data_IF_267296488313
#
_entry.id   IF_267296488313
#
_cell.length_a   1.000
_cell.length_b   1.000
_cell.length_c   1.000
_cell.angle_alpha   90.00
_cell.angle_beta   90.00
_cell.angle_gamma   90.00
#
_symmetry.space_group_name_H-M   'P 1'
#
loop_
_entity.id
_entity.type
_entity.pdbx_description
1 polymer ?
#
# COMPACT_ATOMS: atom_id res chain seq x y z
N UNK A 1 20.77 -22.69 -0.53
CA UNK A 1 21.19 -22.20 0.82
C UNK A 1 20.23 -22.56 1.88
N UNK A 2 20.57 -23.09 2.76
CA UNK A 2 19.82 -24.14 3.65
C UNK A 2 20.09 -22.93 4.94
N UNK A 3 20.18 -21.07 4.82
CA UNK A 3 20.02 -20.56 5.99
C UNK A 3 18.70 -20.43 6.30
N UNK A 4 18.22 -20.67 7.43
CA UNK A 4 17.00 -20.17 8.44
C UNK A 4 16.79 -18.09 8.23
N UNK A 5 15.48 -18.21 7.85
CA UNK A 5 15.27 -16.55 7.97
C UNK A 5 13.65 -16.09 8.76
N UNK A 6 13.68 -15.68 9.12
CA UNK A 6 12.16 -15.08 9.69
C UNK A 6 11.15 -14.13 8.59
N UNK A 7 11.66 -14.21 7.66
CA UNK A 7 10.47 -13.31 7.23
C UNK A 7 9.31 -14.08 5.58
N UNK A 8 8.87 -14.01 5.25
CA UNK A 8 7.76 -14.48 4.22
C UNK A 8 8.77 -15.13 3.06
N UNK A 9 8.50 -16.32 2.90
CA UNK A 9 9.14 -16.81 1.42
C UNK A 9 8.93 -16.25 -0.03
N UNK A 10 9.49 -16.84 -0.47
CA UNK A 10 9.65 -16.39 -2.08
C UNK A 10 7.94 -16.21 -2.94
N UNK A 11 7.03 -16.79 -2.75
CA UNK A 11 6.00 -16.52 -3.38
C UNK A 11 5.75 -15.43 -2.52
N UNK A 12 4.98 -15.50 -1.44
CA UNK A 12 4.14 -14.04 -0.71
C UNK A 12 5.20 -12.93 -0.63
N UNK A 13 6.39 -13.06 -0.76
CA UNK A 13 7.11 -12.12 -1.34
C UNK A 13 6.66 -11.53 -2.82
N UNK A 14 6.73 -12.49 -3.53
CA UNK A 14 6.85 -12.02 -5.17
C UNK A 14 5.38 -11.58 -5.44
N UNK A 15 4.27 -12.49 -4.33
CA UNK A 15 2.67 -12.11 -4.67
C UNK A 15 2.71 -10.43 -3.97
N UNK A 16 3.09 -10.29 -2.70
CA UNK A 16 3.21 -8.98 -2.39
C UNK A 16 3.63 -7.83 -3.05
N UNK A 17 4.52 -7.59 -3.97
CA UNK A 17 5.46 -7.07 -4.32
C UNK A 17 4.67 -6.62 -5.83
N UNK A 18 4.07 -7.46 -6.53
CA UNK A 18 3.54 -7.31 -7.48
C UNK A 18 2.15 -6.63 -7.31
N UNK A 19 1.51 -5.71 -7.59
CA UNK A 19 0.20 -5.30 -7.04
C UNK A 19 -0.64 -5.48 -7.55
N UNK A 20 -0.58 -6.40 -8.67
CA UNK A 20 -1.56 -6.75 -9.31
C UNK A 20 -1.98 -7.85 -8.99
N UNK A 21 -1.46 -8.61 -8.66
CA UNK A 21 -1.37 -9.87 -7.33
C UNK A 21 -2.32 -9.83 -6.67
N UNK A 22 -1.17 -8.82 -5.55
CA UNK A 22 -1.99 -8.72 -4.31
C UNK A 22 -3.18 -8.28 -3.71
N UNK A 23 -3.60 -7.11 -4.88
CA UNK A 23 -5.19 -6.99 -4.97
C UNK A 23 -5.74 -7.61 -5.63
N UNK A 24 -5.78 -8.21 -6.87
CA UNK A 24 -6.48 -9.90 -6.75
C UNK A 24 -6.65 -10.78 -5.77
N UNK A 25 -5.97 -11.26 -5.24
CA UNK A 25 -5.60 -12.13 -3.82
C UNK A 25 -6.58 -11.37 -2.93
N UNK A 26 -6.31 -9.73 -2.62
CA UNK A 26 -7.40 -9.20 -1.38
C UNK A 26 -8.74 -9.28 -1.77
N UNK A 27 -9.05 -9.43 -3.16
CA UNK A 27 -10.36 -9.09 -3.50
C UNK A 27 -11.28 -10.18 -3.78
N UNK A 28 -10.05 -11.65 -4.02
CA UNK A 28 -10.77 -12.65 -3.53
C UNK A 28 -10.95 -13.06 -2.30
N UNK A 29 -10.30 -12.44 -1.22
CA UNK A 29 -10.75 -12.73 -0.13
C UNK A 29 -11.63 -11.72 0.75
N UNK A 30 -12.06 -11.33 0.27
CA UNK A 30 -13.18 -9.79 0.21
C UNK A 30 -12.83 -8.67 1.62
N UNK A 31 -11.63 -8.45 0.93
CA UNK A 31 -10.25 -7.11 1.60
C UNK A 31 -10.42 -6.03 0.35
N UNK A 32 -10.95 -5.01 1.06
CA UNK A 32 -11.66 -3.62 0.10
C UNK A 32 -10.32 -3.19 -0.48
N UNK A 33 -10.22 -2.92 -1.50
CA UNK A 33 -8.46 -2.31 -1.79
C UNK A 33 -9.37 -1.34 -3.20
N UNK A 34 -8.69 -0.51 -3.71
CA UNK A 34 -8.74 0.74 -4.69
C UNK A 34 -9.22 -0.30 -5.57
N UNK A 35 -10.25 0.53 -6.58
CA UNK A 35 -10.58 -0.23 -8.23
C UNK A 35 -9.58 0.22 -8.60
N UNK A 36 -9.21 -1.12 -9.48
CA UNK A 36 -8.15 -0.60 -10.07
C UNK A 36 -8.04 -1.69 -11.59
N UNK A 37 -6.55 -1.13 -12.64
CA UNK A 37 -6.74 -1.42 -13.90
C UNK A 37 -5.08 -1.62 -14.03
N UNK A 38 -4.76 -2.47 -14.97
CA UNK A 38 -3.30 -2.18 -15.20
C UNK A 38 -3.03 -2.33 -17.45
N UNK A 39 -2.32 -1.60 -17.76
CA UNK A 39 -1.84 -1.97 -19.39
C UNK A 39 -0.45 -2.03 -19.09
N UNK A 40 -0.05 -3.42 -20.24
CA UNK A 40 1.10 -3.10 -20.82
C UNK A 40 1.59 -2.20 -21.63
N UNK A 41 2.80 -1.58 -21.44
CA UNK A 41 3.21 -0.78 -22.81
C UNK A 41 2.71 -0.98 -23.90
N UNK A 42 2.98 -2.39 -24.39
CA UNK A 42 2.98 -2.29 -25.59
C UNK A 42 1.07 -1.98 -25.87
N UNK A 43 -0.05 -1.90 -25.32
CA UNK A 43 -1.58 -1.80 -25.30
C UNK A 43 -1.75 -0.60 -24.72
N UNK A 44 -0.58 0.62 -24.47
CA UNK A 44 -0.91 1.72 -23.97
C UNK A 44 -1.40 3.00 -25.02
N UNK A 45 -2.51 2.93 -25.00
CA UNK A 45 -3.21 3.76 -26.30
C UNK A 45 -4.37 5.15 -25.37
N UNK A 46 -4.64 6.38 -25.77
CA UNK A 46 -4.96 7.45 -24.55
C UNK A 46 -6.75 6.67 -25.30
N UNK A 47 -7.36 5.88 -25.84
CA UNK A 47 -8.63 5.32 -26.04
C UNK A 47 -9.17 4.40 -25.35
N UNK A 48 -7.96 3.58 -25.42
CA UNK A 48 -7.76 2.46 -24.52
C UNK A 48 -7.62 2.45 -23.05
N UNK A 49 -6.69 3.52 -22.47
CA UNK A 49 -6.69 4.24 -21.13
C UNK A 49 -8.14 4.53 -20.46
N UNK A 50 -9.08 5.62 -21.59
CA UNK A 50 -10.11 6.08 -21.14
C UNK A 50 -11.41 4.97 -21.24
N UNK A 51 -11.28 3.44 -22.39
CA UNK A 51 -11.89 2.88 -22.16
C UNK A 51 -11.86 2.31 -20.79
N UNK A 52 -11.04 1.72 -20.34
CA UNK A 52 -10.80 1.08 -19.10
C UNK A 52 -11.48 1.78 -18.49
N UNK A 53 -10.93 3.34 -17.75
CA UNK A 53 -11.29 4.30 -16.54
C UNK A 53 -12.80 4.07 -16.58
N UNK A 54 -13.81 4.45 -17.84
CA UNK A 54 -15.15 4.18 -17.67
C UNK A 54 -15.63 2.24 -17.71
N UNK A 55 -15.20 1.35 -18.28
CA UNK A 55 -15.83 0.18 -18.09
C UNK A 55 -15.11 -0.02 -16.44
N UNK A 56 -14.39 0.27 -15.60
CA UNK A 56 -14.06 0.32 -14.10
C UNK A 56 -14.61 1.61 -13.36
N UNK A 57 -15.22 2.14 -14.42
CA UNK A 57 -16.15 3.14 -13.05
C UNK A 57 -15.23 4.07 -12.18
N UNK A 58 -13.89 4.20 -12.54
CA UNK A 58 -12.90 4.64 -11.73
C UNK A 58 -13.22 6.37 -12.29
N UNK A 59 -12.72 6.87 -10.96
CA UNK A 59 -13.14 8.48 -10.86
C UNK A 59 -11.88 9.09 -10.86
N UNK A 60 -11.57 10.58 -10.74
CA UNK A 60 -10.51 11.34 -10.98
C UNK A 60 -10.47 11.65 -9.35
N UNK A 61 -9.19 11.73 -8.70
CA UNK A 61 -8.10 11.88 -9.18
C UNK A 61 -7.56 10.28 -9.06
N UNK A 62 -6.98 9.95 -10.26
CA UNK A 62 -5.74 8.41 -10.35
C UNK A 62 -4.60 8.89 -10.18
N UNK A 63 -4.25 7.23 -9.45
CA UNK A 63 -2.83 7.13 -8.96
C UNK A 63 -2.39 6.33 -10.51
N UNK A 64 -1.26 6.64 -11.13
CA UNK A 64 -0.29 5.31 -11.75
C UNK A 64 0.73 5.13 -10.85
N UNK A 65 1.45 3.96 -11.15
CA UNK A 65 2.41 3.72 -10.85
C UNK A 65 3.11 2.44 -11.38
N UNK A 66 4.00 2.19 -11.25
CA UNK A 66 4.57 0.42 -11.61
C UNK A 66 4.46 -0.10 -10.93
N UNK A 67 3.99 -1.79 -11.73
CA UNK A 67 3.19 -2.56 -11.08
C UNK A 67 4.36 -3.11 -9.59
N UNK A 68 5.60 -3.35 -9.56
CA UNK A 68 6.58 -4.28 -8.77
C UNK A 68 7.29 -2.67 -8.20
N UNK A 69 7.19 -1.79 -8.14
CA UNK A 69 7.93 -1.00 -7.49
C UNK A 69 8.12 -0.70 -5.75
N UNK A 70 8.28 -0.36 -5.37
CA UNK A 70 8.42 -0.15 -3.89
C UNK A 70 8.67 1.64 -3.50
N UNK A 71 8.55 1.69 -2.11
CA UNK A 71 9.11 3.32 -1.60
C UNK A 71 8.41 4.35 -2.45
N UNK A 72 6.86 4.20 -2.73
CA UNK A 72 6.34 5.23 -3.52
C UNK A 72 6.68 5.94 -4.64
N UNK A 73 8.01 4.89 -5.48
CA UNK A 73 8.93 5.35 -6.18
C UNK A 73 7.66 5.35 -7.91
N UNK A 74 8.22 6.31 -8.50
CA UNK A 74 7.23 6.77 -9.81
C UNK A 74 5.57 6.63 -9.63
N UNK A 75 4.91 6.70 -8.27
CA UNK A 75 3.69 7.34 -8.15
C UNK A 75 3.67 8.78 -8.76
N UNK A 76 2.32 8.82 -9.51
CA UNK A 76 1.83 9.66 -10.06
C UNK A 76 0.30 10.01 -9.74
N UNK A 77 0.09 11.24 -9.36
CA UNK A 77 -1.33 11.73 -9.17
C UNK A 77 -1.94 12.40 -10.09
N UNK A 78 -2.76 11.97 -11.02
CA UNK A 78 -3.51 12.85 -12.02
C UNK A 78 -4.88 13.32 -12.34
N UNK A 79 -5.50 14.76 -11.89
CA UNK A 79 -6.56 15.00 -11.72
C UNK A 79 -7.47 15.06 -13.55
N UNK A 80 -7.01 14.28 -14.13
CA UNK A 80 -7.56 14.65 -15.61
C UNK A 80 -6.47 13.57 -16.63
N UNK A 81 -7.81 13.27 -17.57
CA UNK A 81 -7.06 12.35 -18.92
C UNK A 81 -5.86 12.42 -19.06
N UNK A 82 -5.49 14.33 -19.24
CA UNK A 82 -4.48 14.63 -19.87
C UNK A 82 -3.10 13.96 -19.19
N UNK A 83 -3.36 14.79 -18.33
CA UNK A 83 -2.00 14.74 -16.93
C UNK A 83 -2.05 13.17 -16.78
N UNK A 84 -3.02 12.23 -16.58
CA UNK A 84 -2.84 10.89 -16.63
C UNK A 84 -1.61 10.20 -17.49
N UNK A 85 -2.29 11.09 -18.99
CA UNK A 85 -1.73 9.94 -20.43
C UNK A 85 -0.44 10.65 -20.41
N UNK A 86 -0.53 11.65 -19.91
CA UNK A 86 1.17 12.04 -19.94
C UNK A 86 1.98 11.41 -18.51
N UNK A 87 1.33 11.75 -17.78
CA UNK A 87 2.17 10.58 -16.48
C UNK A 87 2.91 9.41 -16.83
N UNK A 88 1.53 8.61 -17.55
CA UNK A 88 1.58 7.00 -17.99
C UNK A 88 2.94 7.20 -18.96
N UNK A 89 2.90 7.98 -19.75
CA UNK A 89 3.88 8.00 -21.11
C UNK A 89 5.16 8.08 -20.48
N UNK A 90 5.88 8.87 -19.76
CA UNK A 90 6.57 9.34 -18.83
C UNK A 90 7.48 7.42 -18.30
N UNK A 91 6.38 6.96 -17.91
CA UNK A 91 6.78 5.84 -16.72
C UNK A 91 6.90 4.95 -17.60
N UNK A 92 6.41 4.79 -18.67
CA UNK A 92 6.36 3.43 -20.31
C UNK A 92 8.03 3.58 -20.15
N UNK A 93 8.77 4.72 -20.30
CA UNK A 93 9.82 5.18 -20.41
C UNK A 93 10.89 4.04 -20.11
N UNK A 94 10.50 3.83 -18.51
CA UNK A 94 11.32 3.23 -17.43
C UNK A 94 10.52 1.59 -17.41
N UNK A 95 9.20 1.31 -17.21
CA UNK A 95 8.88 -0.16 -16.79
C UNK A 95 7.42 0.24 -18.19
N UNK A 96 7.44 -1.70 -18.11
CA UNK A 96 6.72 -2.59 -19.12
C UNK A 96 4.85 -2.56 -18.52
N UNK A 97 4.90 -2.52 -17.09
CA UNK A 97 3.47 -2.90 -16.86
C UNK A 97 3.16 -1.97 -15.35
N UNK A 98 2.12 -1.17 -16.15
CA UNK A 98 1.58 0.15 -15.02
C UNK A 98 0.44 -0.32 -14.62
N UNK A 99 -0.09 0.16 -13.13
CA UNK A 99 -1.24 0.10 -12.28
C UNK A 99 -1.77 1.29 -12.15
N UNK A 100 -3.10 1.68 -12.73
CA UNK A 100 -3.95 2.73 -12.30
C UNK A 100 -5.08 2.80 -11.23
N UNK A 101 -4.89 3.37 -10.50
CA UNK A 101 -6.19 3.53 -9.09
C UNK A 101 -6.59 4.41 -9.02
N UNK A 102 -7.97 4.41 -8.51
CA UNK A 102 -8.80 5.51 -7.62
C UNK A 102 -7.83 5.93 -6.48
N UNK A 103 -7.70 7.12 -6.44
CA UNK A 103 -7.02 7.86 -5.51
C UNK A 103 -8.34 7.92 -4.44
N UNK A 104 -7.59 6.97 -2.99
CA UNK A 104 -8.61 7.13 -1.73
C UNK A 104 -7.65 7.97 -1.05
N UNK A 105 -8.41 9.29 -0.74
CA UNK A 105 -7.99 9.89 0.52
C UNK A 105 -8.14 9.78 1.82
N UNK A 106 -8.27 10.50 2.51
CA UNK A 106 -8.51 10.43 4.26
C UNK A 106 -7.57 10.00 5.28
N UNK A 107 -7.44 9.19 6.17
CA UNK A 107 -6.61 9.06 6.73
C UNK A 107 -5.63 7.86 6.88
N UNK A 108 -3.93 7.58 6.83
CA UNK A 108 -3.13 6.82 6.39
C UNK A 108 -2.72 5.78 7.95
N UNK A 109 -3.42 5.14 7.47
CA UNK A 109 -3.15 3.97 8.91
C UNK A 109 -2.17 2.64 8.10
N UNK A 110 -1.20 2.48 9.18
CA UNK A 110 -0.37 1.12 8.86
C UNK A 110 -0.50 0.54 10.52
N UNK A 111 -0.30 -1.25 9.85
CA UNK A 111 -0.38 -1.92 11.11
C UNK A 111 0.44 -2.83 10.46
N UNK A 112 1.12 -3.39 11.91
CA UNK A 112 2.27 -4.35 11.65
C UNK A 112 2.04 -5.40 12.50
N UNK A 113 1.98 -6.85 11.82
CA UNK A 113 1.76 -8.12 11.93
C UNK A 113 2.78 -9.07 11.68
N UNK A 114 3.01 -9.42 13.23
CA UNK A 114 3.88 -10.56 13.61
C UNK A 114 3.34 -12.02 13.71
N UNK A 115 4.08 -12.86 12.98
CA UNK A 115 3.58 -14.49 13.26
C UNK A 115 1.88 -14.66 13.69
N UNK A 116 1.09 -14.15 12.51
CA UNK A 116 -0.07 -13.99 12.20
C UNK A 116 -0.93 -13.10 13.63
N UNK A 117 -0.33 -12.45 14.56
CA UNK A 117 -0.73 -11.98 15.61
C UNK A 117 -0.82 -10.36 15.29
N UNK A 118 -2.02 -9.58 14.97
CA UNK A 118 -1.64 -7.55 14.58
C UNK A 118 -1.13 -7.39 15.82
N UNK A 119 0.15 -6.57 15.77
CA UNK A 119 0.77 -5.59 16.77
C UNK A 119 0.16 -4.61 17.20
N UNK A 120 -0.30 -3.70 16.05
CA UNK A 120 -1.19 -2.51 16.31
C UNK A 120 -1.05 -1.57 15.01
N UNK A 121 -2.02 -0.76 15.49
CA UNK A 121 -1.96 0.54 14.15
C UNK A 121 -1.81 1.60 14.83
N UNK A 122 -0.85 2.36 13.73
CA UNK A 122 -0.18 3.87 13.77
C UNK A 122 -0.92 5.25 12.52
N UNK A 123 -1.53 5.65 13.13
CA UNK A 123 -1.29 6.62 12.04
C UNK A 123 -0.99 7.77 11.52
N UNK A 124 -0.23 8.14 10.31
CA UNK A 124 0.62 9.07 9.53
C UNK A 124 -0.41 10.35 9.38
N UNK A 125 0.18 11.57 9.59
CA UNK A 125 0.11 12.51 9.52
C UNK A 125 0.78 13.56 8.56
N UNK A 126 1.02 13.43 7.43
CA UNK A 126 2.51 13.96 6.65
C UNK A 126 1.96 15.22 6.16
N UNK A 127 2.71 16.32 6.66
CA UNK A 127 2.31 18.20 6.89
C UNK A 127 2.02 18.31 5.32
N UNK A 128 2.48 17.55 4.31
CA UNK A 128 2.51 17.60 2.80
C UNK A 128 1.18 17.00 2.58
N UNK A 129 0.51 17.58 1.80
CA UNK A 129 -0.84 16.69 0.54
C UNK A 129 -0.42 15.14 0.83
N UNK A 130 0.85 14.52 0.57
CA UNK A 130 1.36 13.30 -0.40
C UNK A 130 2.22 12.86 0.30
N UNK A 131 2.25 11.52 1.33
CA UNK A 131 3.14 10.67 1.73
C UNK A 131 3.92 9.89 0.83
N UNK A 132 5.39 10.97 0.08
CA UNK A 132 6.22 10.84 -0.89
C UNK A 132 7.53 9.77 -0.02
N UNK A 133 8.42 9.53 -0.89
CA UNK A 133 9.34 8.98 -0.48
C UNK A 133 10.45 9.98 0.28
N UNK A 134 10.43 11.41 -0.12
CA UNK A 134 11.00 12.53 0.84
C UNK A 134 10.07 12.05 2.14
N UNK A 135 9.31 12.34 2.31
CA UNK A 135 8.28 12.52 3.79
C UNK A 135 8.83 11.21 4.32
N UNK A 136 8.95 9.53 3.96
CA UNK A 136 9.37 8.66 4.12
C UNK A 136 10.76 8.96 5.01
N UNK A 137 11.94 9.71 4.82
CA UNK A 137 13.28 9.17 4.73
C UNK A 137 13.90 10.54 4.89
N UNK A 138 13.56 11.78 5.37
CA UNK A 138 14.06 12.79 5.43
C UNK A 138 13.20 13.50 6.69
N UNK A 139 14.21 13.85 7.89
CA UNK A 139 14.26 14.26 9.34
C UNK A 139 13.19 15.47 9.02
N UNK A 140 13.70 16.26 7.88
CA UNK A 140 12.64 17.76 7.97
C UNK A 140 11.67 17.55 7.52
N UNK A 141 10.93 16.49 6.88
CA UNK A 141 9.62 15.92 6.06
C UNK A 141 8.05 16.03 7.78
N UNK A 142 8.90 16.11 8.89
CA UNK A 142 8.14 16.22 10.01
C UNK A 142 6.29 15.33 9.95
N UNK A 143 6.49 14.46 9.23
CA UNK A 143 5.32 13.29 9.52
C UNK A 143 4.84 13.24 11.09
N UNK A 144 3.71 13.20 11.37
CA UNK A 144 3.59 13.14 12.55
C UNK A 144 3.16 11.62 12.71
N UNK A 145 3.36 10.96 13.61
CA UNK A 145 3.16 9.51 14.55
C UNK A 145 2.43 9.48 15.01
N UNK A 146 1.05 9.14 15.30
CA UNK A 146 -0.28 9.00 16.17
C UNK A 146 0.16 7.63 16.48
N UNK A 147 0.27 7.07 17.99
CA UNK A 147 0.38 5.75 18.13
C UNK A 147 -0.42 6.03 19.73
N UNK A 148 -2.02 4.88 19.63
CA UNK A 148 -2.08 4.40 18.47
C UNK A 148 -3.41 5.31 17.60
N UNK A 149 -3.59 4.83 16.70
CA UNK A 149 -4.16 5.40 15.33
C UNK A 149 -5.55 6.26 15.80
N UNK A 150 -5.60 7.37 15.55
CA UNK A 150 -6.95 8.09 16.12
C UNK A 150 -8.52 7.58 15.20
N UNK A 151 -8.54 6.00 15.98
CA UNK A 151 -9.71 5.30 15.57
C UNK A 151 -10.38 5.32 16.79
N UNK A 152 -11.79 4.71 16.82
CA UNK A 152 -13.13 4.10 17.81
C UNK A 152 -12.29 2.61 17.99
N UNK A 153 -12.59 1.90 19.09
CA UNK A 153 -12.20 0.83 19.29
C UNK A 153 -12.66 -0.09 18.52
N UNK A 154 -14.01 -0.01 17.80
CA UNK A 154 -14.48 -0.69 16.93
C UNK A 154 -13.71 -0.99 15.30
N UNK A 155 -12.98 0.62 15.21
CA UNK A 155 -12.69 0.57 13.65
C UNK A 155 -11.49 0.05 14.05
N UNK A 156 -10.91 0.85 15.20
CA UNK A 156 -9.32 0.41 15.40
C UNK A 156 -9.02 -1.37 15.78
N UNK A 157 -10.01 -2.13 16.25
CA UNK A 157 -10.42 -3.93 16.29
C UNK A 157 -10.30 -4.56 14.68
N UNK A 158 -11.96 -3.41 13.71
CA UNK A 158 -11.93 -4.37 12.40
C UNK A 158 -10.31 -3.47 11.52
N UNK A 159 -9.25 -3.08 11.65
CA UNK A 159 -8.39 -2.65 10.79
C UNK A 159 -7.22 -3.41 11.04
N UNK A 160 -6.74 -3.99 11.94
CA UNK A 160 -6.55 -5.41 12.93
C UNK A 160 -6.69 -6.66 11.94
N UNK A 161 -8.24 -6.72 12.56
CA UNK A 161 -8.36 -7.94 11.68
C UNK A 161 -8.17 -7.85 10.19
N UNK A 162 -8.35 -6.78 9.40
CA UNK A 162 -8.22 -6.59 8.45
C UNK A 162 -6.64 -7.73 7.38
N UNK A 163 -5.98 -6.37 8.68
CA UNK A 163 -4.62 -6.94 8.22
C UNK A 163 -3.85 -7.95 8.76
N UNK A 164 -4.35 -8.97 9.71
CA UNK A 164 -4.20 -10.13 9.49
C UNK A 164 -4.93 -11.41 8.82
N UNK A 165 -6.10 -10.42 8.28
CA UNK A 165 -6.55 -11.42 7.04
C UNK A 165 -5.97 -11.30 5.81
N UNK A 166 -5.23 -10.14 5.58
CA UNK A 166 -4.57 -9.81 4.21
C UNK A 166 -3.03 -10.55 4.83
N UNK A 167 -2.25 -10.74 5.29
CA UNK A 167 -1.42 -11.46 5.84
C UNK A 167 -1.70 -12.78 5.51
N UNK A 168 -2.34 -13.61 5.98
CA UNK A 168 -2.61 -15.00 5.97
C UNK A 168 -3.10 -15.18 4.39
N UNK A 169 -3.93 -14.57 3.83
CA UNK A 169 -4.18 -14.45 2.15
C UNK A 169 -3.32 -14.56 1.41
N UNK A 170 -1.89 -14.04 1.93
CA UNK A 170 -0.68 -14.16 0.72
C UNK A 170 0.32 -14.81 1.54
N UNK A 171 -0.06 -15.98 2.39
CA UNK A 171 0.35 -17.10 2.52
C UNK A 171 1.89 -15.88 3.52
N UNK A 172 1.76 -15.00 3.81
CA UNK A 172 2.89 -14.07 4.35
C UNK A 172 3.39 -15.34 6.10
N UNK A 173 4.88 -14.98 6.15
CA UNK A 173 5.23 -15.29 7.58
C UNK A 173 5.67 -14.44 8.28
N UNK A 174 6.40 -14.55 9.96
CA UNK A 174 6.94 -13.61 10.54
C UNK A 174 6.63 -11.97 10.44
N UNK A 175 7.04 -11.53 10.26
CA UNK A 175 6.61 -9.50 10.03
C UNK A 175 6.19 -9.15 8.81
N UNK A 176 4.67 -8.51 9.02
CA UNK A 176 4.83 -7.44 7.89
C UNK A 176 4.26 -6.59 8.34
N UNK A 177 4.01 -5.00 7.03
CA UNK A 177 3.37 -4.11 7.50
C UNK A 177 2.63 -4.30 6.19
N UNK A 178 1.21 -3.92 6.98
CA UNK A 178 0.26 -4.12 6.12
C UNK A 178 -0.29 -2.14 5.95
N UNK A 179 -0.22 -1.34 4.72
CA UNK A 179 -0.75 0.01 4.87
C UNK A 179 -2.22 0.67 3.72
N UNK A 180 -3.09 1.15 4.44
CA UNK A 180 -4.44 0.93 4.26
C UNK A 180 -4.47 2.83 4.13
N UNK A 181 -5.57 3.58 4.05
CA UNK A 181 -6.29 4.29 3.58
C UNK A 181 -7.84 4.21 3.94
N UNK A 182 -7.77 4.81 4.91
CA UNK A 182 -9.32 5.01 5.60
C UNK A 182 -9.92 6.73 5.55
N UNK A 183 -11.61 6.01 4.67
CA UNK A 183 -11.76 6.99 4.20
C UNK A 183 -13.21 6.54 3.99
N UNK A 184 -14.56 7.62 4.13
CA UNK A 184 -15.69 7.17 4.20
C UNK A 184 -16.07 6.08 5.28
N UNK A 185 -15.63 6.11 6.27
CA UNK A 185 -15.77 4.92 6.84
C UNK A 185 -15.20 3.30 6.51
N UNK A 186 -14.72 2.94 5.64
CA UNK A 186 -14.24 1.91 4.92
C UNK A 186 -12.68 2.48 5.14
N UNK A 187 -11.75 0.71 5.25
CA UNK A 187 -10.50 0.93 5.12
C UNK A 187 -10.35 0.39 3.79
N UNK A 188 -9.54 0.67 3.13
CA UNK A 188 -8.47 0.23 1.89
C UNK A 188 -7.45 -0.15 1.85
N UNK A 189 -7.19 -1.13 1.71
CA UNK A 189 -5.67 -2.06 2.13
C UNK A 189 -5.08 -1.73 0.47
N UNK A 190 -4.06 -0.61 0.86
CA UNK A 190 -3.18 -0.45 -0.40
C UNK A 190 -2.10 -1.08 -0.83
N UNK A 191 -1.13 -1.71 -0.28
CA UNK A 191 -0.50 -3.08 0.31
C UNK A 191 0.06 -3.59 1.37
N UNK A 192 0.77 -4.93 0.99
CA UNK A 192 1.33 -5.34 2.32
C UNK A 192 3.22 -5.42 2.08
N UNK A 193 3.92 -5.24 2.87
CA UNK A 193 5.43 -5.12 3.10
C UNK A 193 6.01 -6.62 3.32
N UNK A 194 6.06 -7.45 3.20
CA UNK A 194 7.08 -8.19 3.14
C UNK A 194 8.22 -8.48 4.28
N UNK A 195 9.03 -7.10 4.09
CA UNK A 195 10.42 -7.30 4.43
C UNK A 195 10.23 -5.24 4.75
N UNK A 196 8.90 -5.03 5.96
CA UNK A 196 9.59 -4.00 6.47
C UNK A 196 10.61 -3.29 6.53
N UNK A 197 10.67 -2.28 6.77
CA UNK A 197 12.35 -1.65 7.68
C UNK A 197 11.99 -1.89 9.16
N UNK A 198 13.34 -2.69 9.35
CA UNK A 198 13.00 -2.46 11.16
C UNK A 198 14.35 -1.72 11.81
N UNK A 199 14.65 -0.56 10.86
CA UNK A 199 15.28 0.52 12.11
C UNK A 199 14.88 1.03 13.09
N UNK A 200 15.81 1.68 14.15
CA UNK A 200 14.70 2.62 15.33
C UNK A 200 14.18 3.48 14.63
N UNK A 201 13.86 3.80 13.21
CA UNK A 201 13.10 5.07 13.06
C UNK A 201 11.83 4.17 11.98
N UNK A 202 11.53 2.99 11.79
CA UNK A 202 10.81 2.35 11.34
C UNK A 202 9.48 1.86 11.83
N UNK A 203 8.63 1.77 11.37
CA UNK A 203 7.39 1.96 12.04
C UNK A 203 6.66 0.53 12.52
N UNK A 204 7.47 -0.26 12.45
CA UNK A 204 6.85 -1.71 12.81
C UNK A 204 8.01 -1.61 14.56
N UNK A 205 8.76 -1.04 14.37
CA UNK A 205 9.91 -1.59 15.30
C UNK A 205 8.88 -0.59 16.50
N UNK A 206 8.37 0.67 15.88
CA UNK A 206 7.65 2.03 16.79
C UNK A 206 6.28 0.88 17.11
N UNK A 207 5.66 0.67 17.01
CA UNK A 207 4.72 0.16 17.26
C UNK A 207 5.17 -1.21 18.28
N UNK A 208 5.77 -2.02 17.57
CA UNK A 208 6.02 -2.87 18.56
C UNK A 208 6.33 -2.14 20.10
N UNK A 209 7.35 -1.68 19.93
CA UNK A 209 7.89 -0.84 21.26
C UNK A 209 6.92 -0.15 22.09
N UNK A 210 5.91 0.23 21.28
CA UNK A 210 4.52 1.04 22.11
C UNK A 210 3.67 -0.44 22.84
N UNK A 211 3.65 -1.58 22.43
CA UNK A 211 3.15 -2.61 23.47
C UNK A 211 4.16 -3.79 23.71
N UNK A 212 5.22 -2.70 24.35
CA UNK A 212 5.95 -3.60 25.24
C UNK A 212 7.23 -4.78 24.64
N UNK A 213 7.48 -4.58 23.39
CA UNK A 213 7.97 -5.85 22.52
C UNK A 213 9.03 -4.86 22.41
N UNK A 214 10.36 -4.81 22.80
CA UNK A 214 11.78 -4.69 22.39
C UNK A 214 12.40 -4.84 20.77
N UNK A 215 12.99 -4.42 20.64
CA UNK A 215 13.72 -4.15 19.75
C UNK A 215 14.92 -5.30 19.28
#
# INVERSE_FOLDING_TARGET
LKIPYTHSGVISSFNSMNKIISKEIFLQNKILTPKFFSIAKKSFKKSFLNLLIKRKKIHFPIVVKPVDEGSSIGVKISVNINSLYKSAKNLYSKYNNLIFEEYIGGQEIQVGVLNNSPLGAIELKPKRLFYDYKAKYTKSAKTAHIMPANLNKKKYNKVLNIAKQAHKALGCKGVTRSDFKFYKNRFYLLEINTQPGMTNLSLVPEIARYYNISF
#
